data_IF_687491147755
#
_entry.id   IF_687491147755
#
_cell.length_a   1.000
_cell.length_b   1.000
_cell.length_c   1.000
_cell.angle_alpha   90.00
_cell.angle_beta   90.00
_cell.angle_gamma   90.00
#
_symmetry.space_group_name_H-M   'P 1'
#
loop_
_entity.id
_entity.type
_entity.pdbx_description
1 polymer ?
#
# COMPACT_ATOMS: atom_id res chain seq x y z
N UNK A 1 -4.56 -11.38 -11.78
CA UNK A 1 -5.72 -10.37 -10.77
C UNK A 1 -5.54 -10.23 -9.69
N UNK A 2 -4.00 -10.13 -8.89
CA UNK A 2 -4.06 -10.03 -7.27
C UNK A 2 -3.20 -8.78 -7.11
N UNK A 3 -2.84 -8.17 -7.92
CA UNK A 3 -1.51 -7.21 -7.64
C UNK A 3 -1.86 -5.78 -8.26
N UNK A 4 -3.09 -5.52 -7.37
CA UNK A 4 -3.45 -3.74 -7.52
C UNK A 4 -2.58 -2.82 -6.09
N UNK A 5 -1.96 -2.17 -6.99
CA UNK A 5 -1.61 -1.13 -5.22
C UNK A 5 -2.71 0.01 -4.68
N UNK A 6 -3.54 -0.15 -5.90
CA UNK A 6 -4.31 1.12 -5.73
C UNK A 6 -5.59 -0.01 -4.34
N UNK A 7 -5.82 -1.35 -4.28
CA UNK A 7 -6.62 -1.56 -3.35
C UNK A 7 -6.25 -2.14 -2.28
N UNK A 8 -4.45 -1.86 -2.07
CA UNK A 8 -3.60 -1.52 -0.76
C UNK A 8 -3.97 -0.37 0.11
N UNK A 9 -4.27 0.90 -0.86
CA UNK A 9 -4.24 2.40 -0.72
C UNK A 9 -5.57 2.34 0.13
N UNK A 10 -6.83 2.04 -0.71
CA UNK A 10 -7.99 1.54 -0.23
C UNK A 10 -8.41 1.10 1.10
N UNK A 11 -7.84 -0.06 1.20
CA UNK A 11 -7.50 -0.98 2.49
C UNK A 11 -7.10 -0.17 3.63
N UNK A 12 -5.89 0.76 3.02
CA UNK A 12 -5.32 1.30 4.45
C UNK A 12 -6.11 2.30 4.65
N UNK A 13 -7.01 3.41 3.76
CA UNK A 13 -8.14 4.07 4.40
C UNK A 13 -9.04 3.36 5.03
N UNK A 14 -9.16 2.33 4.64
CA UNK A 14 -10.81 1.28 5.53
C UNK A 14 -9.80 1.53 7.10
N UNK A 15 -8.74 1.15 7.03
CA UNK A 15 -8.02 0.23 8.44
C UNK A 15 -8.26 2.00 9.07
N UNK A 16 -7.50 3.14 8.64
CA UNK A 16 -7.69 4.35 9.30
C UNK A 16 -8.51 5.03 9.61
N UNK A 17 -9.95 4.24 8.77
CA UNK A 17 -11.42 4.79 9.76
C UNK A 17 -11.94 3.64 10.69
N UNK A 18 -11.73 2.56 10.56
CA UNK A 18 -11.89 1.85 11.48
C UNK A 18 -11.50 2.00 12.77
N UNK A 19 -10.23 2.57 12.95
CA UNK A 19 -9.13 2.66 14.14
C UNK A 19 -9.76 3.85 14.84
N UNK A 20 -9.95 4.60 13.71
CA UNK A 20 -10.37 6.07 14.52
C UNK A 20 -11.72 6.05 14.73
N UNK A 21 -12.85 5.23 14.49
CA UNK A 21 -13.66 4.68 14.71
C UNK A 21 -13.86 4.68 16.04
N UNK A 22 -13.09 3.25 16.99
CA UNK A 22 -12.22 3.01 18.17
C UNK A 22 -11.79 3.63 18.94
N UNK A 23 -11.62 5.12 18.35
CA UNK A 23 -10.94 6.32 19.52
C UNK A 23 -9.62 6.27 19.47
N UNK A 24 -8.55 5.77 18.85
CA UNK A 24 -7.42 5.87 18.31
C UNK A 24 -7.22 7.35 17.34
N UNK A 25 -6.55 7.85 18.27
CA UNK A 25 -5.89 9.50 17.10
C UNK A 25 -4.31 8.88 16.59
N UNK A 26 -4.11 9.45 15.25
CA UNK A 26 -2.85 9.07 14.91
C UNK A 26 -2.64 7.94 14.34
N UNK A 27 -3.44 7.24 13.58
CA UNK A 27 -3.69 5.60 12.73
C UNK A 27 -2.56 6.03 11.65
N UNK A 28 -1.31 5.51 11.28
CA UNK A 28 -0.13 4.90 10.91
C UNK A 28 -0.72 3.47 10.01
N UNK A 29 -0.89 3.60 8.86
CA UNK A 29 -0.44 1.89 7.98
C UNK A 29 0.50 1.84 6.57
N UNK A 30 1.03 0.66 7.27
CA UNK A 30 2.20 0.86 6.58
C UNK A 30 2.46 -1.34 6.18
N UNK A 31 2.60 -1.47 5.00
CA UNK A 31 2.29 -2.63 4.43
C UNK A 31 3.83 -3.29 3.78
N UNK A 32 3.99 -4.42 4.09
CA UNK A 32 5.62 -5.27 3.41
C UNK A 32 4.39 -6.39 2.28
N UNK A 33 4.55 -6.18 1.36
CA UNK A 33 4.14 -7.00 0.29
C UNK A 33 4.89 -7.39 -0.46
N UNK A 34 4.78 -8.68 -0.70
CA UNK A 34 5.80 -9.52 -1.53
C UNK A 34 4.81 -9.75 -2.58
N UNK A 35 5.36 -9.82 -3.91
CA UNK A 35 4.30 -10.46 -5.34
C UNK A 35 5.66 -11.13 -5.99
N UNK A 36 5.43 -12.11 -6.66
CA UNK A 36 5.79 -13.42 -7.68
C UNK A 36 5.43 -12.73 -8.96
N UNK A 37 5.78 -12.09 -9.76
CA UNK A 37 5.60 -11.67 -10.68
C UNK A 37 5.44 -13.15 -12.14
N UNK A 38 5.11 -13.43 -12.94
CA UNK A 38 5.61 -14.19 -13.79
C UNK A 38 6.63 -15.38 -13.27
N UNK A 39 6.36 -15.82 -12.29
CA UNK A 39 7.50 -17.25 -11.43
C UNK A 39 8.63 -16.80 -11.52
N UNK A 40 8.96 -14.91 -11.43
CA UNK A 40 10.25 -14.47 -10.84
C UNK A 40 10.26 -14.32 -9.31
N UNK A 41 11.59 -14.53 -8.83
CA UNK A 41 11.45 -14.30 -7.67
C UNK A 41 10.64 -13.11 -6.70
N UNK A 42 9.86 -13.38 -5.44
CA UNK A 42 9.58 -12.52 -4.77
C UNK A 42 9.68 -11.15 -4.37
N UNK A 43 9.42 -10.06 -4.52
CA UNK A 43 10.25 -8.91 -4.14
C UNK A 43 9.08 -8.03 -3.33
N UNK A 44 9.71 -7.20 -3.34
CA UNK A 44 8.58 -6.02 -2.40
C UNK A 44 7.59 -5.34 -3.89
N UNK A 45 6.70 -5.35 -3.38
CA UNK A 45 5.20 -4.25 -4.24
C UNK A 45 5.36 -2.66 -4.19
N UNK A 46 5.26 -2.72 -2.71
CA UNK A 46 4.98 -1.37 -2.04
C UNK A 46 6.65 -1.09 -1.22
N UNK A 47 7.13 0.50 -1.01
CA UNK A 47 8.35 0.76 0.30
C UNK A 47 6.90 0.73 1.68
N UNK A 48 8.01 -0.35 2.44
CA UNK A 48 7.58 -0.78 3.60
C UNK A 48 7.61 0.48 4.54
N UNK A 49 8.21 1.59 4.37
CA UNK A 49 8.63 2.86 4.67
C UNK A 49 7.50 3.78 5.06
N UNK A 50 6.37 3.63 3.67
CA UNK A 50 5.54 4.60 3.33
C UNK A 50 4.31 4.54 4.22
N UNK A 51 3.88 5.66 5.15
CA UNK A 51 2.54 5.42 5.61
C UNK A 51 1.46 5.87 4.46
N UNK A 52 0.92 4.41 4.07
CA UNK A 52 -0.62 4.72 3.00
C UNK A 52 -1.51 5.29 3.52
N UNK A 53 -1.95 6.05 5.02
CA UNK A 53 -2.58 6.32 5.47
C UNK A 53 -2.81 8.41 4.94
N UNK A 54 -1.53 8.92 4.39
CA UNK A 54 -1.11 10.21 3.92
C UNK A 54 -0.92 10.07 2.51
N UNK A 55 -1.10 8.49 1.20
CA UNK A 55 -1.02 8.39 0.31
C UNK A 55 -2.52 8.45 -0.36
N UNK A 56 -2.20 9.57 -2.06
CA UNK A 56 -3.87 9.44 -1.95
C UNK A 56 -3.69 8.74 -3.48
N UNK A 57 -5.20 8.22 -3.65
CA UNK A 57 -5.50 7.82 -5.36
C UNK A 57 -5.39 9.13 -6.26
N UNK A 58 -4.59 8.80 -7.58
CA UNK A 58 -4.31 10.15 -8.44
C UNK A 58 -4.14 9.73 -9.64
N UNK A 59 -4.41 10.22 -10.96
CA UNK A 59 -3.34 9.73 -12.30
C UNK A 59 -2.20 9.72 -12.24
N UNK A 60 -1.69 10.81 -10.98
CA UNK A 60 0.07 10.99 -10.66
C UNK A 60 0.48 9.60 -10.69
N UNK A 61 1.78 9.26 -11.13
CA UNK A 61 2.82 8.48 -10.43
C UNK A 61 3.04 7.88 -8.88
N UNK A 62 2.29 6.41 -8.50
CA UNK A 62 2.68 6.52 -6.95
C UNK A 62 3.73 6.35 -6.68
N UNK A 63 4.95 6.71 -6.27
CA UNK A 63 6.24 7.43 -5.71
C UNK A 63 6.23 5.93 -4.62
N UNK A 64 5.45 5.40 -3.65
CA UNK A 64 5.32 4.29 -2.68
C UNK A 64 5.32 3.12 -3.89
N UNK A 65 4.75 2.67 -4.72
CA UNK A 65 5.00 1.25 -5.90
C UNK A 65 6.02 1.49 -6.08
N UNK A 66 6.81 0.35 -5.77
CA UNK A 66 8.10 -0.26 -6.68
C UNK A 66 8.48 -0.87 -7.36
N UNK A 67 8.73 0.06 -8.55
CA UNK A 67 9.19 -0.56 -9.63
C UNK A 67 9.59 -2.01 -9.73
N UNK A 68 9.21 -3.32 -10.00
CA UNK A 68 10.11 -4.31 -10.16
C UNK A 68 10.90 -3.95 -11.63
N UNK A 69 11.97 -4.01 -11.15
CA UNK A 69 13.07 -4.16 -12.05
C UNK A 69 12.97 -4.58 -13.45
N UNK A 70 13.14 -3.14 -14.55
CA UNK A 70 13.30 -3.53 -15.74
C UNK A 70 13.84 -4.84 -16.04
#
# INVERSE_FOLDING_TARGET
MAFQPDMLLEFAHYLEQQYRQQGYSDVEVRAEVYVSLNGRPARLLVDPTVDLTQQHNSLAPKLWVLAGDT
#
